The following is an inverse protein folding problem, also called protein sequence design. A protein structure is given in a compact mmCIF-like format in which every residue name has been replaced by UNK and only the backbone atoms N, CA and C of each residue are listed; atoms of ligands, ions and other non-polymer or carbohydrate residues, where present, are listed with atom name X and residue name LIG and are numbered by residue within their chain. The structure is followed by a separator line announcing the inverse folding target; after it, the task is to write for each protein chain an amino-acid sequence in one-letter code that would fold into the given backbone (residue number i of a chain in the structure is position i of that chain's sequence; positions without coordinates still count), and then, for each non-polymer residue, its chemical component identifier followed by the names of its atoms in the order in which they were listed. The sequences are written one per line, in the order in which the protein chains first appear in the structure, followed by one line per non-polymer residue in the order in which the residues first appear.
data_IF_895767635601
#
_entry.id   IF_895767635601
#
_cell.length_a   1.000
_cell.length_b   1.000
_cell.length_c   1.000
_cell.angle_alpha   90.00
_cell.angle_beta   90.00
_cell.angle_gamma   90.00
#
_symmetry.space_group_name_H-M   'P 1'
#
loop_
_entity.id
_entity.type
_entity.pdbx_description
1 polymer ?
#
# COMPACT_ATOMS: atom_id res chain seq x y z
N UNK A 1 20.58 9.75 -69.70
CA UNK A 1 19.86 9.03 -69.62
C UNK A 1 18.24 9.25 -70.39
N UNK A 2 17.80 8.72 -71.02
CA UNK A 2 16.72 8.37 -71.24
C UNK A 2 15.74 7.66 -70.31
N UNK A 3 14.74 8.62 -69.48
CA UNK A 3 13.55 7.40 -69.11
C UNK A 3 12.58 7.90 -70.13
N UNK A 4 11.81 7.05 -69.98
CA UNK A 4 10.80 6.54 -71.07
C UNK A 4 9.28 7.21 -70.67
N UNK A 5 8.67 8.02 -71.38
CA UNK A 5 7.44 8.92 -70.89
C UNK A 5 6.33 8.36 -70.29
N UNK A 6 6.40 6.92 -70.61
CA UNK A 6 5.53 6.32 -69.28
C UNK A 6 5.97 5.50 -67.90
N UNK A 7 7.22 5.85 -67.92
CA UNK A 7 7.88 5.93 -66.41
C UNK A 7 7.22 6.95 -65.75
N UNK A 8 7.41 7.74 -66.67
CA UNK A 8 7.25 9.41 -65.61
C UNK A 8 5.55 9.35 -65.52
N UNK A 9 4.87 9.03 -66.31
CA UNK A 9 3.34 8.91 -66.06
C UNK A 9 3.61 7.99 -65.13
N UNK A 10 3.30 6.45 -65.01
CA UNK A 10 3.30 5.06 -64.43
C UNK A 10 3.71 5.80 -62.54
N UNK A 11 4.66 6.60 -62.77
CA UNK A 11 5.56 7.65 -61.18
C UNK A 11 4.42 8.19 -60.37
N UNK A 12 3.79 9.16 -61.23
CA UNK A 12 2.83 10.04 -61.27
C UNK A 12 1.83 9.82 -60.93
N UNK A 13 0.94 8.48 -61.40
CA UNK A 13 -0.30 7.71 -60.83
C UNK A 13 0.33 6.92 -59.18
N UNK A 14 1.29 6.37 -59.32
CA UNK A 14 1.77 5.64 -58.29
C UNK A 14 1.91 6.76 -56.72
N UNK A 15 2.68 8.26 -57.04
CA UNK A 15 2.32 8.87 -55.76
C UNK A 15 1.14 9.34 -55.76
N UNK A 16 -0.11 9.47 -56.65
CA UNK A 16 -1.32 9.70 -56.20
C UNK A 16 -1.90 8.69 -55.31
N UNK A 17 -1.90 7.52 -55.63
CA UNK A 17 -2.42 6.37 -54.82
C UNK A 17 -1.42 6.18 -53.76
N UNK A 18 -0.27 6.74 -53.51
CA UNK A 18 0.35 6.52 -51.90
C UNK A 18 -0.34 7.49 -51.36
N UNK A 19 -0.13 8.72 -51.79
CA UNK A 19 -1.00 9.99 -51.08
C UNK A 19 -2.57 9.71 -50.77
N UNK A 20 -3.25 9.47 -51.45
CA UNK A 20 -4.35 8.47 -51.29
C UNK A 20 -4.86 7.19 -49.69
N UNK A 21 -3.43 6.46 -50.18
CA UNK A 21 -3.43 5.26 -49.45
C UNK A 21 -3.06 5.99 -48.09
N UNK A 22 -2.47 7.28 -48.01
CA UNK A 22 -1.85 7.80 -46.51
C UNK A 22 -2.92 8.47 -45.42
N UNK A 23 -3.65 8.72 -46.48
CA UNK A 23 -5.11 9.77 -46.46
C UNK A 23 -6.17 9.19 -45.33
N UNK A 24 -6.42 7.65 -46.35
CA UNK A 24 -6.98 7.11 -45.99
C UNK A 24 -6.81 6.44 -44.77
N UNK A 25 -5.34 6.01 -44.04
CA UNK A 25 -4.90 5.48 -42.92
C UNK A 25 -4.74 6.30 -41.80
N UNK A 26 -4.73 7.50 -41.94
CA UNK A 26 -5.05 8.57 -41.51
C UNK A 26 -6.02 8.65 -40.60
N UNK A 27 -7.11 8.81 -42.02
CA UNK A 27 -8.92 9.01 -41.35
C UNK A 27 -9.28 7.55 -40.59
N UNK A 28 -8.34 6.68 -41.09
CA UNK A 28 -9.12 5.47 -40.08
C UNK A 28 -8.28 5.58 -38.54
N UNK A 29 -7.10 5.62 -38.74
CA UNK A 29 -6.95 6.11 -37.53
C UNK A 29 -7.49 7.21 -36.20
N UNK A 30 -7.90 8.55 -36.95
CA UNK A 30 -8.62 9.13 -36.47
C UNK A 30 -10.27 8.78 -36.17
N UNK A 31 -10.65 8.06 -37.01
CA UNK A 31 -11.98 7.34 -36.95
C UNK A 31 -11.88 6.03 -35.55
N UNK A 32 -10.75 5.60 -35.48
CA UNK A 32 -10.65 4.81 -34.33
C UNK A 32 -9.98 5.57 -33.52
N UNK A 33 -9.38 6.31 -33.38
CA UNK A 33 -9.01 7.23 -31.79
C UNK A 33 -10.73 7.83 -31.04
N UNK A 34 -11.27 8.24 -32.26
CA UNK A 34 -13.10 8.59 -31.74
C UNK A 34 -13.74 7.42 -31.40
N UNK A 35 -14.02 6.71 -32.14
CA UNK A 35 -14.20 5.26 -31.81
C UNK A 35 -14.12 4.48 -30.34
N UNK A 36 -12.79 4.11 -30.26
CA UNK A 36 -12.22 3.25 -29.29
C UNK A 36 -12.19 4.16 -27.77
N UNK A 37 -12.50 5.33 -27.97
CA UNK A 37 -12.79 5.79 -26.44
C UNK A 37 -13.61 5.45 -25.81
N UNK A 38 -14.64 5.71 -26.39
CA UNK A 38 -15.99 5.41 -25.61
C UNK A 38 -16.18 4.00 -25.73
N UNK A 39 -15.79 2.60 -26.32
CA UNK A 39 -15.94 1.57 -25.80
C UNK A 39 -15.27 0.86 -25.47
N UNK A 40 -13.77 1.40 -24.99
CA UNK A 40 -12.52 0.68 -23.97
C UNK A 40 -12.99 1.51 -22.83
N UNK A 41 -13.84 2.84 -22.76
CA UNK A 41 -13.94 3.36 -21.87
C UNK A 41 -14.93 2.51 -20.74
N UNK A 42 -16.22 2.09 -21.72
CA UNK A 42 -17.46 1.21 -20.86
C UNK A 42 -16.96 -0.07 -20.30
N UNK A 43 -15.88 -0.88 -21.12
CA UNK A 43 -15.74 -2.00 -20.59
C UNK A 43 -14.46 -1.60 -19.37
N UNK A 44 -13.73 -0.90 -19.12
CA UNK A 44 -12.53 -0.68 -18.19
C UNK A 44 -13.61 -0.35 -16.92
N UNK A 45 -14.81 0.34 -16.71
CA UNK A 45 -15.40 0.75 -15.90
C UNK A 45 -16.21 -0.82 -15.45
N UNK A 46 -16.54 -1.62 -16.40
CA UNK A 46 -17.11 -2.69 -15.88
C UNK A 46 -16.28 -3.78 -15.10
N UNK A 47 -14.69 -4.07 -15.49
CA UNK A 47 -13.84 -4.17 -14.70
C UNK A 47 -13.29 -3.77 -13.54
N UNK A 48 -13.16 -2.30 -13.39
CA UNK A 48 -13.19 -1.91 -12.77
C UNK A 48 -14.51 -2.26 -11.25
N UNK A 49 -15.78 -2.14 -11.62
CA UNK A 49 -16.75 -2.77 -11.12
C UNK A 49 -16.80 -4.31 -10.03
N UNK A 50 -15.89 -4.78 -11.11
CA UNK A 50 -15.89 -6.44 -10.65
C UNK A 50 -14.84 -6.73 -10.02
N UNK A 51 -13.66 -5.93 -10.00
CA UNK A 51 -12.34 -5.89 -8.59
C UNK A 51 -13.32 -4.70 -7.48
N UNK A 52 -13.87 -4.29 -7.29
CA UNK A 52 -14.75 -3.51 -6.00
C UNK A 52 -15.51 -3.95 -5.97
N UNK A 53 -16.56 -4.87 -6.32
CA UNK A 53 -17.33 -5.67 -5.96
C UNK A 53 -16.40 -7.04 -5.22
N UNK A 54 -15.21 -7.53 -6.42
CA UNK A 54 -14.66 -8.60 -5.78
C UNK A 54 -13.77 -8.26 -3.90
N UNK A 55 -13.18 -7.51 -3.92
CA UNK A 55 -11.92 -6.38 -2.99
C UNK A 55 -13.11 -5.82 -1.94
N UNK A 56 -14.18 -5.82 -2.46
CA UNK A 56 -15.22 -4.79 -1.05
C UNK A 56 -16.23 -6.10 -1.13
N UNK A 57 -16.49 -7.15 -1.54
CA UNK A 57 -17.06 -8.42 -1.33
C UNK A 57 -15.97 -9.08 -0.21
N UNK A 58 -14.40 -9.40 -0.82
CA UNK A 58 -13.97 -9.92 0.28
C UNK A 58 -13.43 -9.36 1.58
N UNK A 59 -13.04 -7.98 1.49
CA UNK A 59 -13.31 -7.21 2.99
C UNK A 59 -14.68 -7.93 3.38
N UNK A 60 -15.58 -7.87 3.11
CA UNK A 60 -17.03 -7.79 3.83
C UNK A 60 -17.28 -8.88 4.71
N UNK A 61 -16.76 -9.85 3.28
CA UNK A 61 -17.00 -11.53 3.98
C UNK A 61 -15.57 -11.46 5.14
N UNK A 62 -15.00 -11.10 4.75
CA UNK A 62 -13.80 -11.20 6.20
C UNK A 62 -14.22 -10.17 7.78
N UNK A 63 -15.13 -9.07 7.23
CA UNK A 63 -15.89 -8.51 8.36
C UNK A 63 -16.54 -8.94 8.73
N UNK A 64 -17.62 -10.16 7.99
CA UNK A 64 -18.89 -11.10 8.77
C UNK A 64 -18.16 -12.42 9.51
N UNK A 65 -17.06 -13.17 8.98
CA UNK A 65 -16.32 -13.84 9.74
C UNK A 65 -15.47 -13.97 11.14
N UNK A 66 -15.64 -12.99 11.37
CA UNK A 66 -14.75 -12.79 12.97
C UNK A 66 -15.98 -13.00 13.79
N UNK A 67 -15.93 -14.30 14.35
CA UNK A 67 -16.32 -14.33 15.55
C UNK A 67 -15.59 -14.05 16.72
N UNK A 68 -16.11 -13.08 17.54
CA UNK A 68 -15.57 -12.89 18.73
C UNK A 68 -15.28 -14.05 19.76
N UNK A 69 -14.23 -14.76 20.23
CA UNK A 69 -14.22 -15.17 21.20
C UNK A 69 -14.98 -14.56 22.58
N UNK A 70 -15.97 -14.97 23.16
CA UNK A 70 -16.53 -14.39 24.03
C UNK A 70 -16.04 -14.67 25.53
N UNK A 71 -15.52 -14.42 26.08
CA UNK A 71 -15.18 -14.91 27.87
C UNK A 71 -15.92 -13.77 28.40
N UNK A 72 -17.58 -14.82 28.93
CA UNK A 72 -19.10 -14.40 29.48
C UNK A 72 -18.32 -14.33 30.88
N UNK A 73 -18.28 -12.39 31.53
CA UNK A 73 -18.22 -12.50 32.63
C UNK A 73 -19.30 -10.85 32.72
N UNK A 74 -20.68 -11.14 33.04
CA UNK A 74 -21.61 -10.61 32.91
C UNK A 74 -22.11 -9.71 34.73
N UNK A 75 -21.11 -8.74 34.90
CA UNK A 75 -21.67 -7.73 36.36
C UNK A 75 -22.10 -6.45 35.49
N UNK A 76 -23.22 -6.07 36.12
CA UNK A 76 -23.58 -4.36 35.75
C UNK A 76 -22.82 -3.75 37.05
N UNK A 77 -22.34 -2.59 37.17
CA UNK A 77 -22.24 -1.58 37.59
C UNK A 77 -21.06 -0.79 36.88
N UNK A 78 -21.56 0.85 37.00
CA UNK A 78 -21.35 2.45 37.20
C UNK A 78 -20.61 2.96 36.36
N UNK A 79 -20.74 4.31 35.11
CA UNK A 79 -20.00 4.71 34.44
C UNK A 79 -18.78 5.78 35.04
N UNK A 80 -17.63 5.17 35.77
CA UNK A 80 -16.61 6.09 35.88
C UNK A 80 -15.66 5.64 36.68
N UNK A 81 -15.16 4.87 35.35
CA UNK A 81 -13.22 4.98 35.90
C UNK A 81 -12.47 4.68 34.07
N UNK A 82 -11.70 5.21 33.96
CA UNK A 82 -11.28 5.31 32.58
C UNK A 82 -10.17 4.33 32.69
N UNK A 83 -10.77 2.57 32.95
CA UNK A 83 -9.37 1.58 32.52
C UNK A 83 -8.92 1.88 31.27
N UNK A 84 -7.76 2.32 30.97
CA UNK A 84 -6.70 2.21 30.07
C UNK A 84 -7.14 0.92 28.93
N UNK A 85 -7.47 0.77 28.25
CA UNK A 85 -7.38 -0.22 26.94
C UNK A 85 -6.05 -0.40 27.17
N UNK A 86 -4.86 -1.67 27.50
CA UNK A 86 -3.57 -2.23 27.48
C UNK A 86 -3.82 -2.96 26.26
N UNK A 87 -3.35 -3.25 25.25
CA UNK A 87 -2.96 -3.67 24.18
C UNK A 87 -2.54 -5.20 24.97
N UNK A 88 -2.40 -6.13 24.23
CA UNK A 88 -1.76 -7.36 24.55
C UNK A 88 -0.23 -7.36 24.97
N UNK A 89 0.29 -6.97 23.92
CA UNK A 89 1.47 -6.36 23.73
C UNK A 89 2.11 -6.02 24.46
N UNK A 90 1.35 -4.89 25.22
CA UNK A 90 2.37 -4.20 26.64
C UNK A 90 2.81 -5.23 27.76
N UNK A 91 2.68 -6.45 27.77
CA UNK A 91 2.82 -7.28 28.52
C UNK A 91 4.21 -7.83 28.53
N UNK A 92 4.98 -7.60 28.94
CA UNK A 92 6.57 -8.77 29.08
C UNK A 92 7.51 -7.89 27.99
N UNK A 93 8.09 -8.82 27.50
CA UNK A 93 9.44 -8.26 25.92
C UNK A 93 8.86 -8.06 25.19
N UNK A 94 8.99 -7.55 24.41
CA UNK A 94 8.29 -7.03 22.85
C UNK A 94 9.17 -5.97 22.17
N UNK A 95 8.98 -6.31 20.87
CA UNK A 95 10.26 -5.80 19.97
C UNK A 95 9.06 -5.40 18.45
N UNK A 96 9.61 -3.84 18.19
CA UNK A 96 9.38 -3.21 17.15
C UNK A 96 10.42 -2.79 15.95
N UNK A 97 9.93 -2.52 14.67
CA UNK A 97 11.12 -2.15 14.07
C UNK A 97 10.79 -0.45 13.76
N UNK A 98 11.16 0.26 14.62
CA UNK A 98 11.31 1.66 14.53
C UNK A 98 11.62 2.24 13.04
N UNK A 99 11.18 3.20 12.22
CA UNK A 99 11.43 3.64 11.17
C UNK A 99 11.80 5.21 10.76
N UNK A 100 11.32 5.86 12.12
CA UNK A 100 11.68 7.21 12.25
C UNK A 100 11.32 7.65 13.94
N UNK A 101 11.66 8.62 14.30
CA UNK A 101 11.45 9.97 15.25
C UNK A 101 11.25 11.07 14.98
N UNK A 102 9.95 11.86 14.88
CA UNK A 102 10.15 12.94 14.51
C UNK A 102 9.49 14.16 15.40
N UNK A 103 10.07 15.31 15.78
CA UNK A 103 9.05 16.38 16.85
C UNK A 103 8.56 17.20 15.84
N UNK A 104 7.43 17.19 16.21
CA UNK A 104 6.33 17.90 15.70
C UNK A 104 5.49 17.41 14.39
N UNK A 105 6.04 16.04 14.24
CA UNK A 105 4.75 16.10 12.64
C UNK A 105 4.11 15.07 13.95
N UNK A 106 2.94 15.12 14.17
CA UNK A 106 1.91 13.54 14.56
C UNK A 106 1.26 13.06 13.02
N UNK A 107 1.22 12.18 13.04
CA UNK A 107 0.82 11.36 11.51
C UNK A 107 0.10 10.37 12.55
N UNK A 108 -0.51 10.63 14.05
CA UNK A 108 -1.70 9.71 14.33
C UNK A 108 -3.25 9.50 13.72
N UNK A 109 -3.05 10.89 12.97
CA UNK A 109 -4.38 10.17 12.19
C UNK A 109 -4.12 9.72 10.75
N UNK A 110 -2.99 8.96 10.51
CA UNK A 110 -2.71 7.15 9.56
C UNK A 110 -2.71 6.17 10.56
N UNK A 111 -3.06 6.28 12.04
CA UNK A 111 -2.74 5.08 12.64
C UNK A 111 -3.63 3.74 12.66
N UNK A 112 -4.80 4.27 12.67
CA UNK A 112 -6.07 3.54 12.92
C UNK A 112 -6.40 3.00 11.46
N UNK A 113 -5.45 3.29 10.24
CA UNK A 113 -5.89 2.52 9.03
C UNK A 113 -4.87 1.53 8.27
N UNK A 114 -3.45 1.34 9.57
CA UNK A 114 -2.50 0.54 9.43
C UNK A 114 -2.28 -0.52 10.23
N UNK A 115 -2.93 -1.43 10.37
CA UNK A 115 -2.81 -2.45 11.13
C UNK A 115 -1.15 -3.08 11.99
N UNK A 116 -0.31 -2.55 11.04
CA UNK A 116 1.05 -2.67 11.07
C UNK A 116 1.87 -1.69 11.83
N UNK A 117 1.35 -0.33 11.28
CA UNK A 117 1.90 1.30 11.58
C UNK A 117 1.15 1.30 13.24
N UNK A 118 2.48 1.61 14.00
CA UNK A 118 2.26 2.09 15.28
C UNK A 118 2.72 3.54 15.82
N UNK A 119 2.13 3.88 16.54
CA UNK A 119 3.02 5.41 17.30
C UNK A 119 3.16 5.55 18.71
N UNK A 120 3.92 5.42 18.80
CA UNK A 120 4.51 5.59 20.11
C UNK A 120 4.67 7.48 20.37
N UNK A 121 4.60 8.02 21.54
CA UNK A 121 4.64 9.15 21.82
C UNK A 121 5.55 9.30 22.65
N UNK A 122 6.21 10.13 22.98
CA UNK A 122 7.38 9.99 24.32
C UNK A 122 8.13 11.95 24.87
N UNK A 123 6.71 12.46 25.00
CA UNK A 123 7.31 13.60 25.30
C UNK A 123 6.73 14.75 23.93
N UNK A 124 7.94 15.31 23.30
CA UNK A 124 7.45 16.04 22.24
C UNK A 124 8.36 15.20 20.47
N UNK A 125 8.00 13.95 21.08
CA UNK A 125 9.04 13.38 20.06
C UNK A 125 7.92 11.89 19.74
N UNK A 126 7.42 11.93 18.41
CA UNK A 126 6.86 10.66 17.67
C UNK A 126 7.55 9.29 17.67
N UNK A 127 7.55 8.27 17.65
CA UNK A 127 8.07 7.43 17.16
C UNK A 127 7.34 6.60 16.24
N UNK A 128 7.66 6.18 15.42
CA UNK A 128 6.96 5.75 13.92
C UNK A 128 7.61 4.10 13.72
N UNK A 129 6.76 2.98 14.02
CA UNK A 129 7.24 1.69 14.11
C UNK A 129 6.43 1.00 13.19
N UNK A 130 6.99 0.08 12.28
CA UNK A 130 6.28 -0.84 11.52
C UNK A 130 6.28 -2.45 12.31
N UNK A 131 5.19 -2.73 12.28
CA UNK A 131 5.54 -4.29 12.92
C UNK A 131 5.38 -4.39 14.67
N UNK A 132 5.46 -5.38 14.95
CA UNK A 132 5.47 -5.70 16.69
C UNK A 132 5.34 -7.46 16.29
N UNK A 133 6.56 -7.53 17.40
CA UNK A 133 7.30 -9.39 17.24
C UNK A 133 7.44 -9.10 18.78
N UNK A 134 6.85 -11.12 18.73
CA UNK A 134 7.26 -11.36 20.17
C UNK A 134 9.24 -11.77 20.46
N UNK A 135 9.78 -12.12 19.99
CA UNK A 135 11.22 -11.96 19.03
C UNK A 135 12.00 -11.62 18.48
N UNK A 136 13.08 -10.94 19.05
CA UNK A 136 14.28 -10.43 18.52
C UNK A 136 14.39 -10.67 17.41
N UNK A 137 14.63 -11.97 16.45
CA UNK A 137 14.91 -12.77 14.92
C UNK A 137 13.69 -12.26 14.07
N UNK A 138 12.58 -12.58 14.37
CA UNK A 138 11.90 -12.23 13.44
C UNK A 138 11.49 -10.78 13.68
N UNK A 139 11.68 -9.40 14.47
CA UNK A 139 12.32 -7.83 14.19
C UNK A 139 13.46 -8.09 13.55
N UNK A 140 14.20 -8.62 13.63
CA UNK A 140 15.43 -8.18 12.94
C UNK A 140 15.54 -8.78 11.53
N UNK A 141 14.54 -9.70 11.41
CA UNK A 141 14.44 -10.45 10.08
C UNK A 141 13.64 -9.02 9.28
N UNK A 142 12.84 -8.83 9.55
CA UNK A 142 11.35 -7.42 9.32
C UNK A 142 12.20 -6.15 9.01
N UNK A 143 13.56 -6.28 9.70
CA UNK A 143 14.31 -5.16 9.53
C UNK A 143 15.15 -5.16 8.04
N UNK A 144 15.62 -6.53 8.01
CA UNK A 144 16.21 -6.68 6.66
C UNK A 144 15.27 -5.94 5.05
N UNK A 145 14.37 -6.79 5.20
CA UNK A 145 13.43 -6.17 4.80
C UNK A 145 12.72 -5.20 4.01
N UNK A 146 12.50 -4.27 5.47
CA UNK A 146 12.30 -2.39 5.41
C UNK A 146 13.39 -1.93 5.07
N UNK A 147 14.74 -2.69 4.90
CA UNK A 147 16.27 -1.59 4.02
C UNK A 147 16.13 -2.06 3.14
N UNK A 148 15.83 -3.56 2.45
CA UNK A 148 15.73 -3.35 1.33
C UNK A 148 14.30 -3.05 0.08
N UNK A 149 13.80 -2.37 1.53
CA UNK A 149 12.57 -1.51 0.59
C UNK A 149 12.86 -0.03 0.05
N UNK A 150 14.65 0.32 0.98
CA UNK A 150 14.60 2.00 1.06
C UNK A 150 14.52 2.24 2.48
N UNK A 151 14.21 1.55 3.33
CA UNK A 151 13.99 2.35 5.32
C UNK A 151 15.20 1.60 5.17
N UNK A 152 16.02 2.61 5.33
CA UNK A 152 18.21 2.23 5.63
C UNK A 152 17.69 2.16 6.67
N UNK A 153 16.91 3.30 7.72
CA UNK A 153 17.54 4.32 9.12
C UNK A 153 16.74 3.15 10.52
N UNK A 154 15.88 2.17 9.54
CA UNK A 154 15.16 1.26 10.61
C UNK A 154 15.98 0.83 11.30
N UNK A 155 15.82 0.85 12.92
CA UNK A 155 16.12 -0.18 13.94
C UNK A 155 15.09 -1.28 14.44
N UNK A 156 15.63 -2.24 15.58
CA UNK A 156 14.39 -2.31 16.53
C UNK A 156 14.04 -1.92 17.27
N UNK A 157 13.68 -1.66 18.25
CA UNK A 157 13.47 -1.09 19.60
C UNK A 157 12.80 -2.18 20.50
N UNK A 158 13.18 -2.58 21.61
CA UNK A 158 12.99 -3.73 22.30
C UNK A 158 12.01 -2.89 23.70
N UNK A 159 11.15 -3.62 23.94
CA UNK A 159 9.99 -2.98 24.64
C UNK A 159 9.82 -4.19 26.06
N UNK A 160 9.65 -3.46 27.40
CA UNK A 160 8.99 -4.43 28.16
C UNK A 160 8.21 -4.27 29.75
N UNK A 161 7.02 -4.60 29.54
CA UNK A 161 6.01 -3.44 30.37
C UNK A 161 5.04 -2.27 29.92
N UNK A 162 5.72 -1.97 28.00
CA UNK A 162 5.02 -0.73 27.50
C UNK A 162 6.30 0.07 27.79
N UNK A 163 7.33 -0.25 28.41
CA UNK A 163 8.39 1.03 28.49
C UNK A 163 10.02 0.53 27.36
N UNK A 164 10.40 1.05 26.81
CA UNK A 164 11.31 1.38 26.33
C UNK A 164 12.43 0.65 26.90
N UNK A 165 13.33 -0.35 26.21
CA UNK A 165 14.68 -0.97 27.19
C UNK A 165 15.34 -1.04 25.66
N UNK A 166 16.83 -1.33 26.34
CA UNK A 166 17.59 -1.44 25.87
C UNK A 166 17.88 -2.96 24.89
N UNK A 167 18.21 -3.15 23.89
CA UNK A 167 18.59 -4.78 23.16
C UNK A 167 19.15 -5.49 24.10
N UNK A 168 20.19 -5.11 24.61
CA UNK A 168 20.86 -6.00 25.29
C UNK A 168 20.03 -6.41 26.56
N UNK A 169 19.37 -5.58 27.27
CA UNK A 169 19.25 -5.63 28.51
C UNK A 169 17.99 -7.04 28.29
N UNK A 170 16.63 -6.53 27.00
CA UNK A 170 15.95 -7.24 26.69
C UNK A 170 16.25 -8.98 26.11
N UNK A 171 17.71 -9.27 25.80
CA UNK A 171 18.31 -10.39 25.47
C UNK A 171 19.19 -10.94 26.95
N UNK A 172 18.71 -10.24 27.72
CA UNK A 172 19.69 -10.89 29.24
C UNK A 172 21.31 -11.03 29.12
N UNK A 173 21.64 -9.76 28.24
CA UNK A 173 23.35 -9.68 28.15
C UNK A 173 23.65 -8.50 28.87
N UNK A 174 23.78 -8.46 30.35
CA UNK A 174 24.90 -7.41 31.23
C UNK A 174 25.98 -7.06 30.37
#
# INVERSE_FOLDING_TARGET
MYIPPEVEQQLKTLEGELLRQKSLNSDLNEKLKSSKSEKTVLVSLSIILLITLGVGGYFLWSALNKTPEIIQITEEANPSDSTEYIPSWDIGVWYAVQVGAFEKRNLQLYDESLMQFHIFRDGEIFKYSLGVFASYEEAHAFRKEMIALGLKDSFVQAYKDGKAIGIEEALGKE
#
